data_IF_159330013073
#
_entry.id   IF_159330013073
#
_cell.length_a   1.000
_cell.length_b   1.000
_cell.length_c   1.000
_cell.angle_alpha   90.00
_cell.angle_beta   90.00
_cell.angle_gamma   90.00
#
_symmetry.space_group_name_H-M   'P 1'
#
loop_
_entity.id
_entity.type
_entity.pdbx_description
1 polymer ?
#
# COMPACT_ATOMS: atom_id res chain seq x y z
N UNK A 1 9.90 9.71 -33.84
CA UNK A 1 9.35 8.83 -32.83
C UNK A 1 10.50 8.21 -31.86
N UNK A 2 12.01 8.07 -31.87
CA UNK A 2 12.84 7.56 -31.27
C UNK A 2 13.05 8.12 -29.93
N UNK A 3 12.87 9.47 -30.03
CA UNK A 3 12.42 10.63 -28.69
C UNK A 3 11.90 9.88 -27.94
N UNK A 4 11.26 9.55 -27.44
CA UNK A 4 10.02 9.32 -26.49
C UNK A 4 10.07 7.82 -25.75
N UNK A 5 10.93 7.08 -26.20
CA UNK A 5 11.63 6.11 -25.71
C UNK A 5 12.44 6.00 -24.59
N UNK A 6 13.66 6.67 -24.79
CA UNK A 6 14.67 7.53 -23.99
C UNK A 6 13.99 7.88 -22.85
N UNK A 7 12.95 8.14 -22.27
CA UNK A 7 12.49 9.01 -21.62
C UNK A 7 12.00 8.06 -20.27
N UNK A 8 11.47 6.67 -20.80
CA UNK A 8 11.08 5.35 -20.17
C UNK A 8 12.25 4.37 -20.14
N UNK A 9 13.76 4.48 -21.06
CA UNK A 9 14.58 3.76 -20.96
C UNK A 9 15.48 3.42 -19.24
N UNK A 10 14.56 2.38 -18.59
CA UNK A 10 15.63 2.20 -17.72
C UNK A 10 16.91 1.48 -18.11
N UNK A 11 18.11 1.99 -17.64
CA UNK A 11 19.75 1.87 -17.88
C UNK A 11 20.35 0.11 -17.71
N UNK A 12 20.28 -0.72 -18.63
CA UNK A 12 20.36 -2.01 -19.00
C UNK A 12 20.91 -2.66 -17.36
N UNK A 13 22.11 -1.80 -16.90
CA UNK A 13 22.56 -2.00 -15.99
C UNK A 13 21.78 -1.74 -14.94
N UNK A 14 21.00 -0.88 -14.67
CA UNK A 14 19.72 -0.91 -13.30
C UNK A 14 19.33 -1.99 -13.86
N UNK A 15 18.75 -2.16 -14.91
CA UNK A 15 17.66 -3.63 -14.40
C UNK A 15 17.98 -4.99 -14.92
N UNK A 16 19.50 -4.98 -15.11
CA UNK A 16 20.42 -6.09 -14.78
C UNK A 16 20.29 -6.75 -12.83
N UNK A 17 20.89 -5.28 -12.38
CA UNK A 17 21.31 -5.23 -10.48
C UNK A 17 19.71 -5.72 -10.64
N UNK A 18 18.60 -4.84 -10.65
CA UNK A 18 17.29 -5.01 -10.00
C UNK A 18 16.45 -6.18 -10.54
N UNK A 19 16.57 -7.06 -11.50
CA UNK A 19 16.73 -8.91 -11.57
C UNK A 19 17.30 -9.08 -10.53
N UNK A 20 18.56 -9.38 -10.63
CA UNK A 20 19.19 -10.00 -9.55
C UNK A 20 18.79 -9.74 -7.94
N UNK A 21 18.57 -8.88 -7.82
CA UNK A 21 18.03 -8.22 -6.33
C UNK A 21 16.68 -9.62 -6.44
N UNK A 22 15.44 -8.69 -7.20
CA UNK A 22 14.46 -9.69 -6.98
C UNK A 22 14.78 -11.20 -6.80
N UNK A 23 15.54 -11.93 -7.87
CA UNK A 23 15.99 -13.04 -7.62
C UNK A 23 16.76 -13.85 -5.98
N UNK A 24 17.32 -12.74 -5.89
CA UNK A 24 18.37 -13.05 -4.55
C UNK A 24 17.13 -13.15 -3.34
N UNK A 25 15.97 -12.06 -3.55
CA UNK A 25 15.14 -11.80 -2.58
C UNK A 25 14.29 -13.30 -2.22
N UNK A 26 13.74 -13.34 -3.89
CA UNK A 26 12.90 -14.45 -4.06
C UNK A 26 13.47 -15.73 -3.55
N UNK A 27 14.22 -16.10 -3.82
CA UNK A 27 15.23 -17.55 -3.48
C UNK A 27 15.40 -17.24 -2.02
N UNK A 28 15.78 -16.11 -1.16
CA UNK A 28 15.26 -16.15 0.34
C UNK A 28 14.41 -16.08 1.11
N UNK A 29 13.44 -15.83 0.54
CA UNK A 29 11.60 -15.89 0.69
C UNK A 29 11.63 -17.55 0.90
N UNK A 30 12.08 -17.91 -0.45
CA UNK A 30 11.97 -19.34 -0.51
C UNK A 30 12.39 -20.58 -0.09
N UNK A 31 13.70 -20.35 0.64
CA UNK A 31 14.70 -20.97 1.03
C UNK A 31 15.18 -20.59 2.39
N UNK A 32 14.70 -19.38 3.06
CA UNK A 32 15.29 -19.11 4.69
C UNK A 32 14.25 -18.33 4.54
N UNK A 33 12.83 -18.46 4.71
CA UNK A 33 11.61 -17.79 4.83
C UNK A 33 11.64 -17.03 5.99
N UNK A 34 11.84 -17.82 7.05
CA UNK A 34 12.03 -16.63 8.47
C UNK A 34 12.56 -15.89 8.80
N UNK A 35 14.26 -16.28 8.46
CA UNK A 35 15.33 -15.30 8.63
C UNK A 35 14.84 -13.92 7.15
N UNK A 36 14.19 -13.83 5.74
CA UNK A 36 13.96 -13.19 5.03
C UNK A 36 12.97 -12.67 6.22
N UNK A 37 12.27 -12.88 6.31
CA UNK A 37 10.63 -12.20 7.28
C UNK A 37 11.32 -11.11 8.01
N UNK A 38 12.20 -12.07 8.91
CA UNK A 38 13.15 -11.08 10.13
C UNK A 38 13.58 -9.81 9.44
N UNK A 39 14.41 -10.16 9.14
CA UNK A 39 14.99 -9.06 7.83
C UNK A 39 14.06 -7.96 7.03
N UNK A 40 13.56 -8.17 6.72
CA UNK A 40 12.76 -7.56 6.06
C UNK A 40 11.83 -6.70 7.31
N UNK A 41 10.86 -7.12 7.66
CA UNK A 41 10.40 -6.55 9.21
C UNK A 41 11.44 -5.75 9.72
N UNK A 42 12.63 -5.97 9.90
CA UNK A 42 13.50 -5.10 10.60
C UNK A 42 14.07 -4.07 10.00
N UNK A 43 14.01 -3.98 8.78
CA UNK A 43 15.08 -2.92 7.70
C UNK A 43 13.95 -2.69 6.61
N UNK A 44 12.24 -2.88 7.28
CA UNK A 44 11.37 -2.00 6.26
C UNK A 44 11.45 -0.57 5.66
N UNK A 45 12.53 0.23 5.30
CA UNK A 45 12.52 1.49 4.72
C UNK A 45 12.37 1.73 3.12
N UNK A 46 11.52 0.62 2.63
CA UNK A 46 11.03 0.73 1.20
C UNK A 46 9.84 2.03 1.18
N UNK A 47 9.58 1.65 -0.22
CA UNK A 47 7.94 3.04 -0.57
C UNK A 47 6.87 2.05 0.09
N UNK A 48 6.42 1.03 0.40
CA UNK A 48 5.67 0.59 1.32
C UNK A 48 5.53 0.61 2.67
N UNK A 49 4.44 1.04 3.43
CA UNK A 49 3.74 1.15 5.03
C UNK A 49 4.43 -0.03 5.63
N UNK A 50 4.83 -0.01 6.49
CA UNK A 50 5.67 -1.28 7.35
C UNK A 50 4.21 -2.09 7.48
N UNK A 51 2.76 -1.64 8.05
CA UNK A 51 1.78 -2.70 7.86
C UNK A 51 1.95 -3.84 7.03
N UNK A 52 2.16 -3.29 5.75
CA UNK A 52 1.92 -3.93 4.50
C UNK A 52 2.90 -5.42 4.54
N UNK A 53 4.18 -5.38 5.33
CA UNK A 53 4.88 -6.21 5.29
C UNK A 53 4.66 -6.94 6.28
N UNK A 54 3.93 -6.59 7.33
CA UNK A 54 3.51 -7.67 8.55
C UNK A 54 2.16 -8.62 8.30
N UNK A 55 1.58 -7.79 7.36
CA UNK A 55 0.42 -8.17 6.44
C UNK A 55 0.86 -9.51 5.87
N UNK A 56 1.48 -9.21 4.92
CA UNK A 56 2.03 -10.27 3.81
C UNK A 56 2.91 -11.76 4.49
N UNK A 57 3.92 -11.21 5.88
CA UNK A 57 4.44 -12.31 6.47
C UNK A 57 3.27 -13.39 7.39
N UNK A 58 1.75 -12.74 7.90
CA UNK A 58 1.05 -13.10 8.09
C UNK A 58 0.14 -13.92 7.00
N UNK A 59 0.01 -13.43 6.01
CA UNK A 59 -0.89 -14.22 4.87
C UNK A 59 0.19 -15.38 4.53
N UNK A 60 1.63 -15.15 4.75
CA UNK A 60 2.99 -16.53 4.57
C UNK A 60 2.51 -17.03 5.63
N UNK A 61 2.25 -17.29 6.74
CA UNK A 61 1.53 -18.60 7.71
C UNK A 61 2.73 -17.88 9.14
N UNK A 62 3.30 -17.34 8.89
CA UNK A 62 4.36 -16.68 9.83
C UNK A 62 3.42 -15.83 11.16
N UNK A 63 3.91 -16.47 12.30
CA UNK A 63 3.26 -15.65 13.43
C UNK A 63 4.58 -14.34 13.81
N UNK A 64 4.15 -13.57 13.73
CA UNK A 64 4.78 -11.76 14.25
C UNK A 64 5.77 -12.42 15.63
N UNK A 65 5.25 -13.30 16.34
CA UNK A 65 6.08 -12.83 17.86
C UNK A 65 7.51 -14.09 17.27
N UNK A 66 6.95 -14.98 16.90
CA UNK A 66 8.77 -15.55 16.41
C UNK A 66 9.11 -14.95 15.19
N UNK A 67 8.62 -13.74 14.73
CA UNK A 67 9.84 -12.82 13.82
C UNK A 67 10.24 -11.42 14.76
N UNK A 68 9.84 -11.80 16.15
CA UNK A 68 10.57 -11.17 17.22
C UNK A 68 9.54 -9.69 17.30
N UNK A 69 7.98 -9.66 17.13
CA UNK A 69 7.71 -8.76 17.34
C UNK A 69 6.77 -9.24 18.99
N UNK A 70 6.44 -8.26 19.53
CA UNK A 70 5.20 -9.16 20.85
C UNK A 70 3.98 -8.90 20.22
N UNK A 71 2.75 -9.57 20.90
CA UNK A 71 1.67 -9.14 21.01
C UNK A 71 1.13 -7.93 21.70
N UNK A 72 0.61 -6.63 21.26
CA UNK A 72 0.28 -6.46 22.36
C UNK A 72 -1.05 -6.33 23.13
N UNK A 73 -1.06 -7.46 23.74
CA UNK A 73 -2.55 -8.07 24.27
C UNK A 73 -3.73 -6.81 25.41
N UNK A 74 -2.68 -5.89 25.60
CA UNK A 74 -3.35 -5.15 26.48
C UNK A 74 -3.98 -3.76 26.28
N UNK A 75 -3.65 -3.76 24.54
CA UNK A 75 -3.53 -2.04 24.13
C UNK A 75 -4.66 -1.60 23.52
N UNK A 76 -5.03 -0.66 23.43
CA UNK A 76 -6.59 -0.74 22.18
C UNK A 76 -5.89 -0.35 21.07
N UNK A 77 -6.57 -1.15 20.32
CA UNK A 77 -6.61 -1.48 18.64
C UNK A 77 -5.72 -0.45 17.96
N UNK A 78 -6.05 0.67 18.37
CA UNK A 78 -5.31 2.21 17.58
C UNK A 78 -4.18 2.07 18.07
N UNK A 79 -3.79 1.89 19.85
CA UNK A 79 -2.45 2.33 20.43
C UNK A 79 -1.83 0.84 19.19
N UNK A 80 -2.08 -0.40 19.15
CA UNK A 80 -1.57 -1.48 18.43
C UNK A 80 -0.76 -0.90 17.23
N UNK A 81 -2.10 -0.18 16.49
CA UNK A 81 -1.75 0.14 14.93
C UNK A 81 -0.46 0.86 15.45
N UNK A 82 -0.70 1.94 15.39
CA UNK A 82 -0.33 3.37 15.88
C UNK A 82 1.48 2.76 16.36
N UNK A 83 1.75 1.62 17.53
CA UNK A 83 2.72 1.21 17.77
C UNK A 83 3.25 0.18 16.92
N UNK A 84 2.57 -0.75 16.21
CA UNK A 84 3.31 -1.62 15.70
C UNK A 84 2.64 -1.96 14.43
N UNK A 85 2.04 -0.81 13.50
CA UNK A 85 1.96 -0.85 12.22
C UNK A 85 1.29 -2.04 11.70
N UNK A 86 -0.03 -2.62 12.62
CA UNK A 86 -0.57 -3.75 12.43
C UNK A 86 -1.39 -3.68 13.39
N UNK A 87 -2.42 -4.88 12.89
CA UNK A 87 -3.66 -5.52 13.90
C UNK A 87 -3.54 -6.70 14.10
N UNK A 88 -3.60 -7.10 15.66
CA UNK A 88 -3.68 -8.49 16.08
C UNK A 88 -4.66 -9.09 15.90
N UNK A 89 -5.94 -8.59 15.82
CA UNK A 89 -7.25 -9.09 15.40
C UNK A 89 -8.09 -8.60 14.31
N UNK A 90 -8.34 -9.52 13.58
CA UNK A 90 -9.16 -9.09 12.31
C UNK A 90 -10.19 -7.88 12.50
N UNK A 91 -11.04 -8.84 13.86
CA UNK A 91 -12.13 -7.00 13.85
C UNK A 91 -11.79 -6.00 14.32
N UNK A 92 -10.49 -5.74 14.10
CA UNK A 92 -10.53 -4.40 14.64
C UNK A 92 -9.61 -3.61 13.38
N UNK A 93 -9.71 -4.18 12.78
CA UNK A 93 -9.62 -3.52 11.02
C UNK A 93 -10.84 -2.30 10.73
N UNK A 94 -10.16 -1.40 10.55
CA UNK A 94 -11.13 -0.77 10.34
C UNK A 94 -11.81 -1.47 8.82
N UNK A 95 -13.48 -1.22 9.05
CA UNK A 95 -14.57 -1.39 7.74
C UNK A 95 -13.78 -0.24 6.31
N UNK A 96 -12.48 -1.32 5.62
CA UNK A 96 -12.22 -0.97 4.17
C UNK A 96 -12.73 -1.02 3.25
N UNK A 97 -13.49 -0.54 2.23
CA UNK A 97 -14.33 -0.99 1.33
C UNK A 97 -14.33 -0.24 -0.03
N UNK A 98 -14.46 -1.10 -0.97
CA UNK A 98 -14.84 -0.31 -2.15
C UNK A 98 -16.43 -0.64 -2.84
N UNK A 99 -17.15 0.05 -2.80
CA UNK A 99 -18.45 0.08 -3.09
C UNK A 99 -18.88 0.41 -4.23
N UNK A 100 -19.70 -0.08 -5.10
CA UNK A 100 -19.96 0.51 -6.47
C UNK A 100 -21.36 1.24 -6.29
N UNK A 101 -21.81 2.22 -6.43
CA UNK A 101 -22.88 2.95 -6.39
C UNK A 101 -23.71 2.88 -7.55
N UNK A 102 -23.38 3.53 -8.99
CA UNK A 102 -24.30 3.51 -9.46
C UNK A 102 -23.23 3.68 -10.94
N UNK A 103 -23.73 2.52 -11.86
CA UNK A 103 -22.16 2.47 -13.11
C UNK A 103 -21.13 1.70 -12.81
N UNK A 104 -20.49 3.27 -13.35
CA UNK A 104 -18.98 2.49 -12.73
C UNK A 104 -18.02 3.50 -11.85
N UNK A 105 -19.32 4.39 -11.31
CA UNK A 105 -19.00 4.98 -9.93
C UNK A 105 -18.58 3.98 -8.55
N UNK A 106 -17.82 4.44 -7.86
CA UNK A 106 -17.35 3.42 -6.51
C UNK A 106 -17.58 4.86 -5.32
N UNK A 107 -17.81 4.37 -4.26
CA UNK A 107 -17.09 5.15 -2.86
C UNK A 107 -16.11 4.00 -2.39
N UNK A 108 -15.08 4.57 -1.81
CA UNK A 108 -14.33 3.70 -1.27
C UNK A 108 -13.68 4.58 0.40
N UNK A 109 -13.17 3.28 0.72
CA UNK A 109 -12.12 3.70 2.41
C UNK A 109 -10.99 2.79 2.07
N UNK A 110 -10.03 3.14 2.28
CA UNK A 110 -8.58 2.01 2.11
C UNK A 110 -7.23 2.93 3.15
N UNK A 111 -6.62 2.11 4.08
CA UNK A 111 -5.64 1.74 4.08
C UNK A 111 -4.71 2.47 3.21
N UNK A 112 -3.68 3.33 3.31
CA UNK A 112 -2.82 3.66 2.46
C UNK A 112 -1.30 2.63 2.43
N UNK A 113 -1.38 2.30 1.46
CA UNK A 113 0.12 0.69 1.47
C UNK A 113 1.11 1.62 1.28
N UNK A 114 0.92 2.49 -0.45
CA UNK A 114 1.96 3.55 -1.05
C UNK A 114 1.41 4.10 -1.40
N UNK A 115 2.42 5.13 -2.19
CA UNK A 115 1.87 6.27 -2.68
C UNK A 115 2.85 6.94 -3.46
N UNK A 116 2.66 8.06 -4.71
CA UNK A 116 3.70 8.68 -5.52
C UNK A 116 2.80 9.91 -6.17
N UNK A 117 3.78 11.01 -6.21
CA UNK A 117 2.94 12.50 -6.83
C UNK A 117 3.71 12.38 -7.69
N UNK A 118 3.66 12.76 -8.79
CA UNK A 118 3.54 12.50 -10.15
C UNK A 118 3.46 14.43 -10.54
N UNK A 119 4.10 14.75 -11.22
CA UNK A 119 4.29 16.11 -11.58
C UNK A 119 4.25 16.10 -13.38
N UNK A 120 2.87 16.18 -14.09
CA UNK A 120 3.25 16.04 -15.50
C UNK A 120 3.22 17.13 -16.66
N UNK A 121 3.35 17.24 -17.62
CA UNK A 121 3.78 18.16 -18.24
C UNK A 121 2.52 19.16 -18.38
N UNK A 122 2.81 20.34 -18.11
CA UNK A 122 1.70 21.42 -18.24
C UNK A 122 1.38 21.82 -16.23
N UNK A 123 2.64 21.08 -15.81
CA UNK A 123 2.31 21.27 -13.81
C UNK A 123 1.42 21.10 -13.25
N UNK A 124 0.67 20.12 -14.00
CA UNK A 124 -0.81 19.09 -13.32
C UNK A 124 0.20 18.31 -12.39
N UNK A 125 -0.61 17.93 -11.45
CA UNK A 125 -0.05 17.01 -9.99
C UNK A 125 -1.44 15.99 -10.36
N UNK A 126 -0.66 14.54 -10.25
CA UNK A 126 -1.39 13.71 -9.78
C UNK A 126 -0.70 12.46 -9.03
N UNK A 127 -1.46 12.05 -8.31
CA UNK A 127 -1.16 11.41 -7.36
C UNK A 127 -1.66 9.92 -7.26
N UNK A 128 -0.73 9.23 -7.43
CA UNK A 128 -1.04 7.37 -7.06
C UNK A 128 -1.25 6.62 -5.83
N UNK A 129 -1.90 6.64 -4.88
CA UNK A 129 -2.47 6.21 -4.07
C UNK A 129 -2.26 4.46 -4.19
N UNK A 130 -1.88 3.26 -3.67
CA UNK A 130 -2.53 1.75 -3.97
C UNK A 130 -2.92 1.79 -1.92
N UNK A 131 -4.00 1.46 -2.03
CA UNK A 131 -5.26 1.23 -0.79
C UNK A 131 -5.19 -0.64 -0.33
N UNK A 132 -5.20 -0.48 0.72
CA UNK A 132 -5.46 -1.83 1.19
C UNK A 132 -6.77 -1.80 1.47
N UNK A 133 -8.14 -2.82 1.15
CA UNK A 133 -9.06 -2.77 1.06
C UNK A 133 -9.38 -4.11 1.92
N UNK A 134 -10.56 -4.39 2.37
CA UNK A 134 -10.98 -5.74 2.53
C UNK A 134 -10.36 -6.88 1.74
N UNK A 135 -10.64 -8.01 3.27
CA UNK A 135 -9.54 -9.20 2.57
C UNK A 135 -7.99 -9.30 1.76
N UNK A 136 -7.54 -8.06 2.22
CA UNK A 136 -6.05 -7.75 1.83
C UNK A 136 -6.20 -7.52 0.75
N UNK A 137 -6.98 -7.47 0.00
CA UNK A 137 -7.12 -6.66 -1.84
C UNK A 137 -6.54 -5.10 -1.63
N UNK A 138 -5.83 -4.86 -2.35
CA UNK A 138 -5.23 -3.80 -3.11
C UNK A 138 -5.78 -3.44 -4.06
N UNK A 139 -6.06 -1.77 -3.81
CA UNK A 139 -6.66 -1.17 -5.38
C UNK A 139 -5.98 0.06 -5.24
N UNK A 140 -5.47 0.18 -6.31
CA UNK A 140 -4.75 2.02 -7.32
C UNK A 140 -6.08 2.79 -7.21
N UNK A 141 -5.57 3.22 -7.06
CA UNK A 141 -6.33 5.10 -6.75
C UNK A 141 -5.91 6.56 -7.37
N UNK A 142 -6.12 7.04 -8.69
CA UNK A 142 -5.72 8.13 -9.12
C UNK A 142 -6.17 9.19 -8.49
N UNK A 143 -5.66 10.40 -8.25
CA UNK A 143 -5.95 11.65 -7.62
C UNK A 143 -5.72 12.78 -8.22
N UNK A 144 -6.63 14.01 -8.88
CA UNK A 144 -5.67 14.54 -9.86
C UNK A 144 -5.60 15.65 -9.37
N UNK A 145 -4.66 15.55 -8.41
CA UNK A 145 -4.38 17.02 -7.39
C UNK A 145 -2.72 16.25 -6.19
N UNK A 146 -2.44 17.30 -6.00
CA UNK A 146 -1.47 16.61 -5.03
C UNK A 146 -1.85 16.52 -3.58
N UNK A 147 -1.20 15.02 -2.75
CA UNK A 147 -2.37 14.50 -1.92
C UNK A 147 -1.45 14.31 -0.67
N UNK A 148 -0.93 14.49 0.11
CA UNK A 148 -0.17 14.12 1.08
C UNK A 148 -0.36 12.59 1.76
N UNK A 149 -0.27 11.82 0.92
CA UNK A 149 -0.53 10.20 1.13
C UNK A 149 0.41 9.88 2.52
N UNK A 150 1.65 10.28 2.32
CA UNK A 150 2.79 10.08 3.78
C UNK A 150 2.18 10.03 4.92
N UNK A 151 1.38 11.40 4.79
CA UNK A 151 0.87 11.94 6.57
C UNK A 151 -0.58 11.23 6.68
N UNK A 152 -1.14 10.63 5.70
CA UNK A 152 -2.31 9.99 5.69
C UNK A 152 -2.18 8.40 5.96
N UNK A 153 -3.37 7.94 7.02
CA UNK A 153 -3.62 6.30 6.82
C UNK A 153 -4.59 5.66 6.09
N UNK A 154 -5.54 6.88 6.03
CA UNK A 154 -6.76 6.28 5.56
C UNK A 154 -7.31 7.40 3.85
N UNK A 155 -7.35 6.71 2.94
CA UNK A 155 -8.14 7.52 2.62
C UNK A 155 -9.62 7.46 1.94
N UNK A 156 -10.38 8.66 2.02
CA UNK A 156 -12.09 8.15 1.87
C UNK A 156 -11.83 8.67 0.40
N UNK A 157 -12.94 8.31 -0.42
CA UNK A 157 -13.24 9.02 -1.42
C UNK A 157 -14.27 8.58 -2.31
N UNK A 158 -14.40 8.84 -3.25
CA UNK A 158 -15.42 8.75 -4.83
C UNK A 158 -14.62 8.76 -5.84
N UNK A 159 -15.06 8.24 -6.41
CA UNK A 159 -14.73 7.84 -7.99
C UNK A 159 -15.03 6.90 -9.25
N UNK A 160 -14.67 6.58 -10.16
CA UNK A 160 -14.78 5.82 -11.34
C UNK A 160 -13.97 4.75 -11.48
N UNK A 161 -14.00 3.44 -11.73
CA UNK A 161 -13.38 2.49 -12.37
C UNK A 161 -13.00 2.69 -13.30
N UNK A 162 -11.91 2.54 -13.49
CA UNK A 162 -11.05 2.35 -14.85
C UNK A 162 -10.37 1.47 -15.28
N UNK A 163 -9.60 0.92 -16.19
CA UNK A 163 -9.25 0.14 -16.87
C UNK A 163 -7.97 0.73 -17.91
N UNK A 164 -6.46 -0.09 -17.60
CA UNK A 164 -5.52 0.61 -18.12
C UNK A 164 -4.49 -0.44 -18.35
N UNK A 165 -4.18 -0.85 -19.31
CA UNK A 165 -2.89 -2.46 -19.22
C UNK A 165 -3.22 -3.39 -18.75
N UNK A 166 -4.42 -3.52 -18.73
CA UNK A 166 -5.48 -4.84 -18.16
C UNK A 166 -5.44 -5.14 -16.59
N UNK A 167 -4.96 -3.61 -16.03
CA UNK A 167 -5.71 -3.40 -14.97
C UNK A 167 -6.59 -2.39 -14.56
N UNK A 168 -7.19 -2.65 -13.45
CA UNK A 168 -8.15 -2.21 -12.53
C UNK A 168 -7.80 -0.69 -11.88
N UNK A 169 -8.23 0.55 -11.87
CA UNK A 169 -7.87 1.53 -10.84
C UNK A 169 -8.94 2.56 -10.81
N UNK A 170 -9.22 3.02 -9.74
CA UNK A 170 -9.96 4.06 -9.62
C UNK A 170 -9.82 5.37 -9.84
N UNK A 171 -10.36 6.15 -10.77
CA UNK A 171 -10.14 7.80 -11.04
C UNK A 171 -10.88 8.48 -9.98
N UNK A 172 -10.21 9.32 -8.59
CA UNK A 172 -10.76 9.51 -7.93
C UNK A 172 -11.08 11.38 -8.58
N UNK A 173 -12.00 11.86 -8.00
CA UNK A 173 -12.28 13.41 -8.37
C UNK A 173 -12.44 13.59 -6.97
N UNK A 174 -12.78 13.18 -5.48
CA UNK A 174 -13.17 13.50 -4.64
C UNK A 174 -12.04 12.48 -3.38
N UNK A 175 -11.11 13.05 -2.99
CA UNK A 175 -10.48 12.44 -1.94
C UNK A 175 -10.31 13.34 -0.41
N UNK A 176 -10.13 12.92 0.21
CA UNK A 176 -10.00 12.90 2.35
C UNK A 176 -9.39 11.91 2.64
N UNK A 177 -8.12 12.75 3.19
CA UNK A 177 -6.76 11.85 4.32
C UNK A 177 -7.61 12.01 5.51
N UNK A 178 -7.59 11.18 6.26
CA UNK A 178 -7.28 11.46 7.46
C UNK A 178 -6.64 10.22 8.41
N UNK A 179 -5.72 10.69 9.37
CA UNK A 179 -5.02 9.53 10.54
C UNK A 179 -6.39 8.85 11.05
N UNK A 180 -5.33 7.83 11.59
CA UNK A 180 -6.22 6.63 11.89
C UNK A 180 -7.28 6.66 12.55
N UNK A 181 -6.73 7.40 14.10
CA UNK A 181 -7.59 8.00 14.96
C UNK A 181 -8.70 8.65 15.03
N UNK A 182 -8.31 9.77 13.53
CA UNK A 182 -9.29 10.51 13.48
C UNK A 182 -10.33 9.67 12.59
N UNK A 183 -9.98 8.50 11.85
CA UNK A 183 -11.00 7.92 11.08
C UNK A 183 -11.75 7.13 11.98
N UNK A 184 -11.25 6.46 12.68
CA UNK A 184 -12.08 5.85 13.90
C UNK A 184 -13.12 6.72 14.75
N UNK A 185 -12.78 8.00 14.60
CA UNK A 185 -14.06 8.57 16.30
C UNK A 185 -14.84 8.57 15.06
N UNK A 186 -15.30 9.04 14.12
CA UNK A 186 -16.65 9.20 13.08
C UNK A 186 -17.01 7.94 12.48
#
# INVERSE_FOLDING_TARGET
ELYGLGSFGLCRAHAVNLGRLIWALAYQKAHNPKEFWRAALKHCQGSYKRWVHKTEAKNAGWDLRELGYPNGITESPQQQYKRHGYWTQPEFMPNMFVQETWGDRVNFAGLVANGRVFRGEGGRYVTFVTLGVNNGEYVDVTIKKPFGYRDTDVVVGSGKVRMSNGSRYIDCWDAKGYRLDQYLSH
#
